data_IF_403210832282
#
_entry.id   IF_403210832282
#
_cell.length_a   1.000
_cell.length_b   1.000
_cell.length_c   1.000
_cell.angle_alpha   90.00
_cell.angle_beta   90.00
_cell.angle_gamma   90.00
#
_symmetry.space_group_name_H-M   'P 1'
#
loop_
_entity.id
_entity.type
_entity.pdbx_description
1 polymer ?
#
# COMPACT_ATOMS: atom_id res chain seq x y z
N UNK A 1 7.25 7.05 10.17
CA UNK A 1 6.15 7.88 9.79
C UNK A 1 4.89 6.92 9.09
N UNK A 2 4.20 8.18 8.64
CA UNK A 2 3.12 7.80 7.81
C UNK A 2 2.73 8.16 6.51
N UNK A 3 2.17 7.06 6.03
CA UNK A 3 2.04 7.48 4.46
C UNK A 3 0.95 6.85 4.44
N UNK A 4 0.26 7.85 3.49
CA UNK A 4 -1.26 7.33 2.57
C UNK A 4 -0.90 6.72 1.70
N UNK A 5 -1.32 5.67 1.29
CA UNK A 5 -1.35 4.37 0.16
C UNK A 5 -2.44 4.52 -0.83
N UNK A 6 -2.03 4.58 -1.99
CA UNK A 6 -3.12 3.90 -2.89
C UNK A 6 -2.66 2.29 -3.83
N UNK A 7 -3.95 1.81 -4.08
CA UNK A 7 -3.52 0.56 -5.15
C UNK A 7 -4.60 -0.07 -5.17
N UNK A 8 -4.90 -0.90 -6.31
CA UNK A 8 -5.37 -1.93 -6.88
C UNK A 8 -5.60 -2.73 -6.46
N UNK A 9 -6.54 -4.15 -6.44
CA UNK A 9 -6.15 -5.71 -5.68
C UNK A 9 -6.25 -6.12 -7.17
N UNK A 10 -5.18 -7.20 -7.73
CA UNK A 10 -4.74 -7.71 -8.44
C UNK A 10 -6.07 -8.65 -8.67
N UNK A 11 -6.75 -8.46 -10.23
CA UNK A 11 -8.22 -9.16 -9.86
C UNK A 11 -7.75 -10.80 -9.78
N UNK A 12 -6.61 -11.45 -10.16
CA UNK A 12 -6.47 -13.17 -10.40
C UNK A 12 -6.44 -13.43 -8.56
N UNK A 13 -6.03 -12.42 -7.90
CA UNK A 13 -5.43 -12.09 -6.26
C UNK A 13 -6.68 -11.90 -5.37
N UNK A 14 -7.89 -11.74 -5.82
CA UNK A 14 -8.85 -11.46 -5.08
C UNK A 14 -9.36 -12.35 -4.09
N UNK A 15 -9.30 -13.42 -4.52
CA UNK A 15 -9.90 -14.59 -4.11
C UNK A 15 -8.97 -14.88 -2.67
N UNK A 16 -7.53 -15.20 -3.06
CA UNK A 16 -6.52 -15.26 -2.36
C UNK A 16 -6.10 -13.99 -1.29
N UNK A 17 -6.48 -12.83 -1.44
CA UNK A 17 -6.28 -11.49 -0.95
C UNK A 17 -7.43 -11.85 0.36
N UNK A 18 -8.57 -11.98 0.40
CA UNK A 18 -10.01 -12.00 1.04
C UNK A 18 -9.22 -13.15 1.82
N UNK A 19 -8.94 -14.34 1.64
CA UNK A 19 -8.21 -15.48 2.79
C UNK A 19 -7.42 -14.76 3.30
N UNK A 20 -6.84 -14.77 2.81
CA UNK A 20 -5.65 -14.29 3.63
C UNK A 20 -5.70 -13.07 4.98
N UNK A 21 -7.03 -12.02 4.47
CA UNK A 21 -7.11 -11.50 5.51
C UNK A 21 -8.51 -11.95 6.15
N UNK A 22 -9.08 -12.95 6.22
CA UNK A 22 -10.06 -13.51 7.11
C UNK A 22 -9.43 -14.73 7.86
N UNK A 23 -8.23 -15.49 7.82
CA UNK A 23 -7.81 -15.99 8.20
C UNK A 23 -6.51 -15.43 9.15
N UNK A 24 -6.15 -14.16 8.91
CA UNK A 24 -5.60 -13.54 9.26
C UNK A 24 -4.06 -13.59 8.79
N UNK A 25 -3.91 -14.56 8.37
CA UNK A 25 -2.04 -15.09 6.95
C UNK A 25 -1.91 -13.79 6.39
N UNK A 26 -2.90 -12.80 6.06
CA UNK A 26 -1.74 -11.60 4.94
C UNK A 26 -0.56 -10.94 5.98
N UNK A 27 0.84 -11.42 5.56
CA UNK A 27 1.67 -10.61 5.80
C UNK A 27 2.68 -11.56 6.96
N UNK A 28 1.99 -13.08 6.51
CA UNK A 28 2.55 -13.61 7.81
C UNK A 28 4.63 -13.62 7.29
N UNK A 29 5.30 -13.63 8.62
CA UNK A 29 6.34 -13.47 8.58
C UNK A 29 6.96 -12.31 8.54
N UNK A 30 6.08 -11.22 8.66
CA UNK A 30 6.47 -9.86 8.43
C UNK A 30 6.54 -9.49 9.77
N UNK A 31 7.92 -9.34 10.24
CA UNK A 31 8.59 -8.61 11.98
C UNK A 31 7.67 -7.88 12.48
N UNK A 32 7.15 -6.67 11.43
CA UNK A 32 6.51 -5.62 12.56
C UNK A 32 5.41 -5.14 12.75
N UNK A 33 4.30 -6.13 13.79
CA UNK A 33 2.96 -5.88 13.67
C UNK A 33 2.36 -6.65 12.73
N UNK A 34 0.70 -6.08 12.46
CA UNK A 34 0.36 -6.69 12.04
C UNK A 34 -0.41 -6.00 10.26
N UNK A 35 -0.02 -6.72 9.29
CA UNK A 35 -0.48 -5.59 7.64
C UNK A 35 -1.56 -5.69 7.55
N UNK A 36 -2.25 -7.09 7.81
CA UNK A 36 -3.97 -7.52 7.47
C UNK A 36 -4.72 -6.47 8.28
N UNK A 37 -4.33 -6.61 9.97
CA UNK A 37 -5.14 -5.26 10.24
C UNK A 37 -5.42 -3.75 9.85
N UNK A 38 -4.07 -3.32 9.61
CA UNK A 38 -4.02 -2.12 9.00
C UNK A 38 -4.09 -1.48 7.64
N UNK A 39 -4.31 -3.13 6.80
CA UNK A 39 -4.71 -2.66 5.43
C UNK A 39 -6.51 -2.87 5.33
N UNK A 40 -7.21 -4.00 6.43
CA UNK A 40 -8.55 -4.05 6.70
C UNK A 40 -8.90 -2.26 6.74
N UNK A 41 -8.39 -1.31 6.84
CA UNK A 41 -8.95 -0.65 7.63
C UNK A 41 -8.84 0.68 5.87
N UNK A 42 -8.91 0.05 5.13
CA UNK A 42 -9.01 0.57 3.63
C UNK A 42 -10.43 1.22 3.29
N UNK A 43 -10.31 2.11 2.07
CA UNK A 43 -11.46 2.07 1.49
C UNK A 43 -11.06 1.95 0.17
N UNK A 44 -12.27 0.79 -0.34
CA UNK A 44 -11.93 1.36 -1.92
C UNK A 44 -12.91 2.24 -2.39
N UNK A 45 -12.77 3.00 -3.15
CA UNK A 45 -13.65 4.26 -4.22
C UNK A 45 -14.02 3.86 -5.62
N UNK A 46 -15.04 4.01 -6.06
CA UNK A 46 -15.68 4.11 -6.66
C UNK A 46 -14.90 3.82 -8.04
N UNK A 47 -13.64 3.88 -8.51
CA UNK A 47 -12.86 3.61 -9.54
C UNK A 47 -11.80 2.33 -9.27
N UNK A 48 -11.96 1.67 -7.56
CA UNK A 48 -11.40 0.29 -7.26
C UNK A 48 -10.50 0.82 -6.92
N UNK A 49 -9.78 1.97 -6.72
CA UNK A 49 -8.61 2.17 -5.82
C UNK A 49 -8.72 2.08 -4.55
N UNK A 50 -8.11 1.15 -3.55
CA UNK A 50 -8.07 0.98 -1.99
C UNK A 50 -7.68 2.47 -1.57
N UNK A 51 -7.64 2.88 -0.92
CA UNK A 51 -6.70 4.04 0.08
C UNK A 51 -6.51 3.42 1.70
N UNK A 52 -5.30 3.98 2.18
CA UNK A 52 -5.42 3.56 3.72
C UNK A 52 -4.19 4.28 3.87
N UNK A 53 -3.91 4.36 5.51
CA UNK A 53 -2.92 5.09 6.30
C UNK A 53 -2.03 3.55 6.43
N UNK A 54 -0.37 3.50 6.18
CA UNK A 54 0.53 2.45 6.77
C UNK A 54 1.18 3.54 7.74
N UNK A 55 2.06 2.69 8.56
CA UNK A 55 3.00 3.54 9.90
C UNK A 55 4.07 3.03 9.53
N UNK A 56 4.95 3.16 8.52
CA UNK A 56 6.36 2.93 8.60
C UNK A 56 8.05 3.52 8.60
N UNK A 57 8.96 2.91 8.87
CA UNK A 57 10.32 3.42 9.31
C UNK A 57 11.05 3.46 8.25
N UNK A 58 11.15 2.81 7.47
CA UNK A 58 12.06 2.24 6.37
C UNK A 58 12.66 3.29 5.80
N UNK A 59 12.34 4.58 5.60
CA UNK A 59 12.59 5.32 5.13
C UNK A 59 14.05 6.24 6.27
N UNK A 60 14.09 5.71 7.29
CA UNK A 60 15.37 6.32 8.18
C UNK A 60 16.12 5.34 8.33
N UNK A 61 15.69 4.44 7.88
CA UNK A 61 16.75 2.70 8.17
C UNK A 61 17.52 2.62 6.85
N UNK A 62 16.65 2.21 6.04
CA UNK A 62 17.31 2.09 4.48
C UNK A 62 16.78 3.28 3.40
N UNK A 63 16.70 3.93 3.38
CA UNK A 63 16.80 5.47 2.55
C UNK A 63 15.05 5.31 1.90
N UNK A 64 14.38 3.93 2.04
CA UNK A 64 13.20 3.70 0.86
C UNK A 64 11.84 4.03 1.91
N UNK A 65 11.24 4.52 1.69
CA UNK A 65 9.90 4.04 2.39
C UNK A 65 8.89 2.98 1.96
N UNK A 66 8.57 2.47 2.94
CA UNK A 66 7.42 0.98 2.77
C UNK A 66 8.65 -0.08 1.84
N UNK A 67 9.97 -0.21 2.30
CA UNK A 67 10.88 -1.35 1.62
C UNK A 67 10.68 -2.88 2.17
N UNK A 68 10.34 -2.94 3.71
CA UNK A 68 9.98 -3.94 4.37
C UNK A 68 8.37 -4.77 3.97
N UNK A 69 7.31 -3.85 3.69
CA UNK A 69 5.89 -3.82 3.38
C UNK A 69 5.52 -4.45 2.28
N UNK A 70 6.19 -3.47 1.05
CA UNK A 70 6.32 -3.45 -0.36
C UNK A 70 6.10 -4.95 -0.87
N UNK A 71 7.15 -5.45 -0.22
CA UNK A 71 6.85 -7.47 -0.75
C UNK A 71 5.54 -7.68 -0.65
N UNK A 72 4.81 -7.91 0.81
CA UNK A 72 3.56 -8.57 0.95
C UNK A 72 2.70 -7.83 -0.04
N UNK A 73 2.78 -6.26 -0.14
CA UNK A 73 1.41 -5.72 -0.33
C UNK A 73 1.89 -5.76 -1.82
N UNK A 74 2.87 -5.83 -2.69
CA UNK A 74 2.50 -6.28 -4.28
C UNK A 74 2.97 -7.52 -5.03
N UNK A 75 1.97 -8.75 -3.93
CA UNK A 75 1.50 -10.46 -3.98
C UNK A 75 0.29 -9.63 -4.30
N UNK A 76 -0.02 -8.98 -3.54
CA UNK A 76 -1.95 -9.05 -3.93
C UNK A 76 -2.47 -7.70 -4.91
N UNK A 77 -1.82 -6.79 -4.55
CA UNK A 77 -1.60 -5.44 -5.15
C UNK A 77 -0.89 -4.91 -6.34
N UNK A 78 -1.57 -3.99 -7.12
CA UNK A 78 -0.76 -3.39 -8.32
C UNK A 78 -0.96 -1.62 -8.25
N UNK A 79 -0.56 -1.16 -8.95
CA UNK A 79 -0.33 -0.05 -9.30
C UNK A 79 -0.72 1.27 -7.79
N UNK A 80 0.26 0.89 -6.82
CA UNK A 80 1.35 1.04 -5.47
C UNK A 80 1.02 2.30 -5.91
N UNK A 81 0.59 3.64 -5.08
CA UNK A 81 1.24 4.79 -4.61
C UNK A 81 1.65 4.95 -3.04
N UNK A 82 2.40 5.84 -2.99
CA UNK A 82 3.10 5.93 -1.97
C UNK A 82 3.25 7.14 -1.57
N UNK A 83 2.25 7.83 -1.04
CA UNK A 83 2.78 9.26 -0.36
C UNK A 83 3.09 9.67 1.26
N UNK A 84 3.36 11.18 1.37
CA UNK A 84 3.89 11.20 2.65
C UNK A 84 2.50 11.76 3.09
N UNK A 85 2.35 11.01 4.17
CA UNK A 85 0.58 11.96 5.22
C UNK A 85 1.12 13.48 5.46
N UNK A 86 2.91 13.86 5.73
CA UNK A 86 2.88 14.78 6.45
C UNK A 86 3.98 15.25 5.66
N UNK A 87 4.22 16.48 5.57
CA UNK A 87 5.72 16.90 5.01
C UNK A 87 6.72 16.39 5.50
N UNK A 88 7.81 15.67 5.27
CA UNK A 88 9.24 15.37 5.82
C UNK A 88 9.44 16.26 6.63
N UNK A 89 9.48 17.79 6.24
CA UNK A 89 10.27 18.97 6.60
C UNK A 89 9.76 18.77 7.79
N UNK A 90 8.51 18.33 7.73
CA UNK A 90 7.66 19.35 9.45
C UNK A 90 7.12 17.63 10.30
N UNK A 91 8.00 15.87 9.76
CA UNK A 91 7.58 14.98 10.48
C UNK A 91 8.80 14.86 10.95
N UNK A 92 8.82 14.59 12.74
CA UNK A 92 9.88 14.31 13.40
C UNK A 92 10.94 12.80 13.13
N UNK A 93 9.65 12.14 12.44
CA UNK A 93 10.21 10.79 12.57
C UNK A 93 9.91 9.74 13.85
N UNK A 94 11.03 8.73 13.55
CA UNK A 94 10.86 7.78 15.01
C UNK A 94 11.84 8.60 16.41
N UNK A 95 11.36 8.44 16.91
CA UNK A 95 10.38 7.90 18.17
C UNK A 95 9.04 8.77 18.15
N UNK A 96 8.82 9.97 17.36
CA UNK A 96 7.90 10.45 17.85
C UNK A 96 6.66 10.52 16.97
N UNK A 97 6.66 9.80 15.87
CA UNK A 97 5.35 9.32 14.88
C UNK A 97 5.34 8.57 15.86
N UNK A 98 5.30 7.26 16.60
CA UNK A 98 4.53 6.26 17.01
C UNK A 98 3.13 7.01 18.20
N UNK A 99 3.26 8.46 18.96
CA UNK A 99 2.02 8.83 19.47
C UNK A 99 1.63 10.29 18.38
N UNK A 100 1.95 10.63 17.45
CA UNK A 100 1.52 11.50 16.39
C UNK A 100 0.72 11.38 15.85
N UNK A 101 -0.51 12.20 15.90
CA UNK A 101 -2.17 12.27 15.33
C UNK A 101 -2.11 12.83 13.62
N UNK A 102 -1.11 13.36 12.92
CA UNK A 102 -0.80 14.15 11.73
C UNK A 102 -2.24 13.49 10.51
N UNK A 103 -2.30 11.69 11.16
CA UNK A 103 -3.74 11.76 10.23
C UNK A 103 -4.79 11.69 10.41
N UNK A 104 -4.83 12.19 11.88
CA UNK A 104 -6.54 12.22 12.19
C UNK A 104 -7.57 12.75 11.90
N UNK A 105 -7.21 14.14 10.68
CA UNK A 105 -8.24 14.31 9.63
C UNK A 105 -8.31 14.01 8.11
N UNK A 106 -7.44 12.63 8.35
CA UNK A 106 -7.40 11.98 7.02
C UNK A 106 -8.81 11.37 6.91
N UNK A 107 -9.76 10.83 5.15
CA UNK A 107 -11.03 10.53 5.66
C UNK A 107 -10.49 10.03 3.80
N UNK A 108 -10.66 8.54 3.64
CA UNK A 108 -11.07 8.01 2.17
C UNK A 108 -12.28 7.91 1.94
N UNK A 109 -13.14 7.82 0.89
CA UNK A 109 -14.14 7.67 0.74
C UNK A 109 -14.50 6.40 0.34
N UNK A 110 -15.73 5.93 -0.01
CA UNK A 110 -15.73 4.48 -0.25
C UNK A 110 -16.24 3.24 0.48
N UNK A 111 -16.13 2.31 0.33
CA UNK A 111 -16.45 0.82 0.88
C UNK A 111 -15.39 0.26 2.08
N UNK A 112 -15.69 -0.63 2.68
CA UNK A 112 -14.68 -1.48 3.52
C UNK A 112 -13.97 -2.41 2.63
N UNK A 113 -12.41 -2.63 2.69
CA UNK A 113 -11.60 -3.49 1.88
C UNK A 113 -12.50 -4.85 1.74
N UNK A 114 -12.95 -5.08 2.71
CA UNK A 114 -13.35 -7.01 3.03
C UNK A 114 -14.74 -6.69 2.49
N UNK A 115 -15.90 -6.03 2.77
CA UNK A 115 -16.65 -5.96 2.33
C UNK A 115 -16.94 -5.61 0.08
N UNK A 116 -16.05 -4.66 -0.11
CA UNK A 116 -15.36 -4.79 -1.28
C UNK A 116 -14.96 -6.57 -2.32
N UNK A 117 -13.76 -7.10 -1.42
CA UNK A 117 -13.37 -8.42 -1.55
C UNK A 117 -14.60 -9.01 -2.12
N UNK A 118 -14.98 -9.06 -0.56
CA UNK A 118 -16.97 -10.51 -0.69
C UNK A 118 -17.84 -10.08 -1.49
N UNK A 119 -17.32 -9.06 -2.36
CA UNK A 119 -18.53 -8.70 -3.02
C UNK A 119 -18.00 -9.07 -4.90
N UNK A 120 -16.92 -8.88 -4.88
CA UNK A 120 -15.86 -9.02 -5.98
C UNK A 120 -15.01 -10.29 -6.24
N UNK A 121 -14.48 -11.05 -5.11
CA UNK A 121 -14.05 -12.32 -5.31
C UNK A 121 -14.48 -13.11 -6.24
N UNK A 122 -15.55 -13.32 -6.08
CA UNK A 122 -16.39 -14.35 -7.38
C UNK A 122 -16.87 -14.00 -8.90
N UNK A 123 -16.00 -12.78 -9.13
CA UNK A 123 -16.45 -12.26 -10.14
C UNK A 123 -15.13 -12.43 -11.49
N UNK A 124 -15.33 -13.37 -12.46
CA UNK A 124 -14.95 -13.77 -13.11
C UNK A 124 -13.90 -13.11 -13.55
N UNK A 125 -12.10 -13.23 -14.06
CA UNK A 125 -11.66 -12.41 -14.87
C UNK A 125 -11.37 -13.17 -16.17
N UNK A 126 -12.24 -12.27 -16.46
CA UNK A 126 -12.02 -12.07 -18.67
C UNK A 126 -11.28 -11.34 -18.45
N UNK A 127 -9.51 -10.72 -18.15
CA UNK A 127 -8.62 -10.25 -18.53
C UNK A 127 -7.58 -10.86 -19.00
N UNK A 128 -6.29 -10.55 -19.83
CA UNK A 128 -5.56 -10.91 -19.88
C UNK A 128 -4.45 -10.89 -18.14
N UNK A 129 -3.36 -11.15 -17.74
CA UNK A 129 -3.10 -10.80 -16.64
C UNK A 129 -2.32 -9.33 -17.25
N UNK A 130 -2.52 -8.48 -16.53
CA UNK A 130 -2.39 -7.11 -17.08
C UNK A 130 -1.32 -6.97 -15.92
N UNK A 131 -0.01 -6.80 -16.71
CA UNK A 131 1.25 -6.44 -15.80
C UNK A 131 1.12 -5.30 -15.39
N UNK A 132 0.97 -5.05 -13.90
CA UNK A 132 0.79 -3.85 -12.72
C UNK A 132 1.78 -3.04 -12.92
N UNK A 133 1.52 -1.44 -12.93
CA UNK A 133 2.29 -0.83 -12.69
C UNK A 133 3.46 -0.96 -11.71
N UNK A 134 4.97 -0.87 -11.66
CA UNK A 134 5.64 -0.51 -10.77
C UNK A 134 5.34 0.42 -9.37
N UNK A 135 5.70 0.24 -8.23
CA UNK A 135 5.18 1.07 -7.10
C UNK A 135 5.63 2.42 -7.45
N UNK A 136 4.99 3.34 -7.22
CA UNK A 136 5.37 4.85 -7.41
C UNK A 136 5.27 5.47 -6.36
N UNK A 137 6.65 6.15 -5.82
CA UNK A 137 6.06 7.27 -4.86
C UNK A 137 6.07 8.11 -5.27
N UNK A 138 5.31 9.22 -4.49
CA UNK A 138 5.06 10.50 -4.91
C UNK A 138 4.85 11.65 -3.91
N UNK A 139 5.63 10.74 -2.69
CA UNK A 139 6.20 11.49 -1.86
C UNK A 139 5.49 12.80 -1.26
N UNK A 140 5.83 13.55 -0.88
CA UNK A 140 5.38 15.15 -0.20
C UNK A 140 5.06 16.00 -1.51
N UNK A 141 3.76 16.37 -1.93
CA UNK A 141 3.85 17.52 -3.21
C UNK A 141 4.87 16.91 -4.11
N UNK A 142 5.38 15.66 -4.82
CA UNK A 142 5.95 15.24 -5.84
C UNK A 142 7.62 15.53 -5.76
N UNK A 143 7.99 15.47 -3.94
CA UNK A 143 9.06 15.26 -3.75
C UNK A 143 9.42 13.63 -3.08
N UNK A 144 10.42 13.41 -3.93
CA UNK A 144 11.22 12.03 -3.36
C UNK A 144 12.29 11.79 -3.51
N UNK A 145 13.04 10.93 -2.51
CA UNK A 145 14.63 10.55 -2.70
C UNK A 145 15.04 9.85 -3.87
N UNK A 146 16.10 10.26 -4.24
CA UNK A 146 16.50 9.56 -5.56
C UNK A 146 16.31 8.12 -5.59
N UNK A 147 16.73 7.31 -4.88
CA UNK A 147 15.99 6.18 -4.49
C UNK A 147 14.58 5.43 -4.96
N UNK A 148 13.90 6.06 -4.38
CA UNK A 148 12.14 6.01 -4.31
C UNK A 148 12.04 6.38 -5.85
N UNK A 149 12.89 7.54 -6.49
CA UNK A 149 12.47 7.99 -7.79
C UNK A 149 13.46 6.87 -8.82
N UNK A 150 14.31 5.96 -8.58
CA UNK A 150 14.83 5.30 -9.16
C UNK A 150 14.05 4.05 -9.17
N UNK A 151 13.45 3.61 -8.42
CA UNK A 151 12.15 2.53 -8.54
C UNK A 151 11.43 3.24 -9.22
N UNK A 152 10.50 4.23 -8.93
CA UNK A 152 9.37 4.54 -9.64
C UNK A 152 9.52 4.71 -11.49
N UNK A 153 10.66 4.77 -11.71
CA UNK A 153 11.71 4.92 -12.99
C UNK A 153 11.80 3.49 -13.44
N UNK A 154 12.14 2.42 -12.72
CA UNK A 154 12.38 1.28 -12.97
C UNK A 154 10.80 0.45 -13.08
N UNK A 155 10.46 0.38 -15.13
CA UNK A 155 9.65 -0.01 -15.66
C UNK A 155 10.19 -1.37 -15.78
N UNK A 156 9.11 -2.33 -15.63
CA UNK A 156 9.19 -3.85 -16.01
C UNK A 156 10.21 -4.21 -16.93
N UNK A 157 10.96 -5.31 -16.49
CA UNK A 157 12.15 -5.79 -17.86
C UNK A 157 11.13 -6.95 -17.48
N UNK A 158 10.53 -7.15 -18.88
CA UNK A 158 10.22 -8.69 -19.32
C UNK A 158 11.49 -9.78 -19.06
N UNK A 159 11.64 -10.74 -19.12
CA UNK A 159 12.17 -11.98 -19.01
C UNK A 159 13.44 -11.92 -20.34
N UNK A 160 14.87 -12.05 -20.02
CA UNK A 160 16.30 -12.08 -20.77
C UNK A 160 15.62 -13.01 -22.34
#
# INVERSE_FOLDING_TARGET
MRYILGARVRPERRSDLLRALEDGTFGEGFPYGDLGEVLCEGRVDATGTIRWVEVCYCREYYGVAMHEELPYLEEYLTDIEVADARSPAHCEGYPACNDCDCTRKVRFEGEHLLDHLRRTAAELVESPPGGGCPTRWLGWRGETSPEEDRRSRAGYTPDR
#
